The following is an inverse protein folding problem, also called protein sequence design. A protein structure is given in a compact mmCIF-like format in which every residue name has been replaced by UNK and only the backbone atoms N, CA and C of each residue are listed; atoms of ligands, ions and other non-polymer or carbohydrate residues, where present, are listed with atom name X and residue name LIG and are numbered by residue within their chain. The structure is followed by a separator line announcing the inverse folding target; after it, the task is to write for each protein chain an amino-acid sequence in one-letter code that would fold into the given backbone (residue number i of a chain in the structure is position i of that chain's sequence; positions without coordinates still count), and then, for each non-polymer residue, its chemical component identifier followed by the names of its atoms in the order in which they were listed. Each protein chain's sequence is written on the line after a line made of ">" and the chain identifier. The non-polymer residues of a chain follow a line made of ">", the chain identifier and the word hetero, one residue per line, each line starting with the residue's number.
data_IF_787579174882
#
_entry.id   IF_787579174882
#
_cell.length_a   1.000
_cell.length_b   1.000
_cell.length_c   1.000
_cell.angle_alpha   90.00
_cell.angle_beta   90.00
_cell.angle_gamma   90.00
#
_symmetry.space_group_name_H-M   'P 1'
#
loop_
_entity.id
_entity.type
_entity.pdbx_description
1 polymer ?
#
# COMPACT_ATOMS: atom_id res chain seq x y z
N UNK A 1 -2.61 -12.89 -6.40
CA UNK A 1 -3.31 -12.20 -5.85
C UNK A 1 -2.46 -11.04 -5.16
N UNK A 2 -3.43 -9.97 -4.64
CA UNK A 2 -2.43 -8.62 -4.60
C UNK A 2 -2.31 -8.81 -3.44
N UNK A 3 -3.23 -9.13 -1.97
CA UNK A 3 -2.69 -9.22 -0.79
C UNK A 3 -2.91 -11.12 -0.42
N UNK A 4 -2.03 -11.14 1.10
CA UNK A 4 -2.13 -12.20 1.47
C UNK A 4 -1.90 -11.80 2.89
N UNK A 5 -2.70 -12.74 4.03
CA UNK A 5 -2.19 -12.73 5.40
C UNK A 5 -2.62 -13.84 6.10
N UNK A 6 -1.71 -14.10 6.88
CA UNK A 6 -2.43 -15.41 7.57
C UNK A 6 -2.11 -15.52 9.03
N UNK A 7 -2.93 -15.96 10.03
CA UNK A 7 -3.01 -15.86 11.52
C UNK A 7 -2.81 -17.46 11.86
N UNK A 8 -1.87 -17.73 12.88
CA UNK A 8 -1.79 -18.45 13.83
C UNK A 8 -2.43 -18.51 15.12
N UNK A 9 -3.17 -19.96 15.30
CA UNK A 9 -3.55 -19.06 17.12
C UNK A 9 -2.38 -20.64 17.62
N UNK A 10 -2.44 -19.88 19.55
CA UNK A 10 -1.92 -20.31 20.00
C UNK A 10 -2.10 -21.88 20.49
N UNK A 11 -1.62 -23.18 20.45
CA UNK A 11 -2.66 -24.13 21.09
C UNK A 11 -3.71 -24.16 21.96
N UNK A 12 -4.68 -24.65 22.15
CA UNK A 12 -5.77 -24.79 22.63
C UNK A 12 -6.14 -26.47 22.87
N UNK A 13 -7.18 -26.18 24.34
CA UNK A 13 -7.55 -28.21 23.97
C UNK A 13 -8.70 -28.21 24.12
N UNK A 14 -8.92 -29.62 23.34
CA UNK A 14 -10.62 -29.62 23.63
C UNK A 14 -10.76 -31.53 23.66
N UNK A 15 -11.41 -31.69 24.85
CA UNK A 15 -11.51 -33.07 25.32
C UNK A 15 -10.14 -33.83 25.68
N UNK A 16 -8.92 -32.80 26.16
CA UNK A 16 -7.63 -33.53 26.62
C UNK A 16 -7.01 -33.37 25.70
N UNK A 17 -7.43 -33.32 23.85
CA UNK A 17 -6.72 -33.79 22.79
C UNK A 17 -5.93 -31.94 22.24
N UNK A 18 -4.81 -31.41 21.84
CA UNK A 18 -4.44 -30.67 21.71
C UNK A 18 -4.71 -30.11 19.99
N UNK A 19 -4.98 -29.06 19.90
CA UNK A 19 -5.06 -28.73 18.66
C UNK A 19 -4.64 -27.02 18.32
N UNK A 20 -4.31 -26.61 17.50
CA UNK A 20 -4.24 -25.34 16.85
C UNK A 20 -4.89 -25.01 15.60
N UNK A 21 -5.14 -23.60 15.04
CA UNK A 21 -5.79 -23.23 14.57
C UNK A 21 -5.03 -22.21 13.51
N UNK A 22 -5.21 -22.14 12.45
CA UNK A 22 -4.32 -21.46 11.15
C UNK A 22 -5.15 -20.82 9.93
N UNK A 23 -5.84 -19.53 9.67
CA UNK A 23 -6.67 -18.91 9.03
C UNK A 23 -5.40 -18.22 7.90
N UNK A 24 -5.76 -17.86 6.86
CA UNK A 24 -5.15 -17.64 5.60
C UNK A 24 -6.37 -16.41 4.50
N UNK A 25 -5.64 -15.76 4.32
CA UNK A 25 -6.76 -15.06 3.38
C UNK A 25 -5.52 -14.42 2.44
N UNK A 26 -5.88 -14.35 0.62
CA UNK A 26 -6.04 -13.88 -0.43
C UNK A 26 -7.02 -13.01 -0.78
N UNK A 27 -6.74 -11.62 -1.38
CA UNK A 27 -7.22 -11.03 -2.03
C UNK A 27 -7.00 -10.57 -3.67
N UNK A 28 -7.87 -10.49 -3.80
CA UNK A 28 -7.25 -9.20 -5.58
C UNK A 28 -6.63 -10.11 -6.73
N UNK A 29 -6.04 -9.42 -7.63
CA UNK A 29 -5.05 -10.32 -8.74
C UNK A 29 -5.83 -10.78 -9.64
N UNK A 30 -5.83 -12.42 -9.62
CA UNK A 30 -6.40 -13.02 -10.57
C UNK A 30 -7.14 -14.18 -10.25
N UNK A 31 -7.43 -13.54 -8.54
CA UNK A 31 -8.80 -14.40 -7.90
C UNK A 31 -10.14 -13.56 -8.36
N UNK A 32 -11.35 -14.48 -8.84
CA UNK A 32 -12.60 -14.46 -9.19
C UNK A 32 -13.16 -13.26 -8.35
N UNK A 33 -13.66 -12.36 -9.39
CA UNK A 33 -13.87 -10.98 -8.45
C UNK A 33 -15.56 -10.80 -8.46
N UNK A 34 -16.42 -11.64 -9.37
CA UNK A 34 -17.76 -11.80 -9.40
C UNK A 34 -18.20 -13.51 -8.51
N UNK A 35 -19.18 -13.15 -7.73
CA UNK A 35 -19.23 -14.61 -7.07
C UNK A 35 -19.19 -14.41 -5.45
N UNK A 36 -19.73 -15.40 -4.95
CA UNK A 36 -19.35 -15.82 -3.39
C UNK A 36 -17.80 -15.96 -3.46
N UNK A 37 -16.92 -15.64 -2.44
CA UNK A 37 -15.73 -16.02 -1.76
C UNK A 37 -15.76 -17.79 -1.76
N UNK A 38 -14.29 -17.62 -2.04
CA UNK A 38 -13.80 -19.26 -2.43
C UNK A 38 -13.31 -19.37 -0.30
N UNK A 39 -14.11 -20.66 -0.32
CA UNK A 39 -13.42 -20.98 1.25
C UNK A 39 -12.90 -22.28 1.48
N UNK A 40 -11.68 -22.39 1.48
CA UNK A 40 -11.05 -23.85 1.64
C UNK A 40 -10.74 -24.19 2.48
N UNK A 41 -10.88 -25.39 3.58
CA UNK A 41 -10.72 -25.99 4.13
C UNK A 41 -9.81 -27.20 4.48
N UNK A 42 -9.06 -27.21 5.36
CA UNK A 42 -7.99 -28.12 5.75
C UNK A 42 -7.75 -28.59 7.48
N UNK A 43 -8.06 -29.94 7.59
CA UNK A 43 -7.93 -30.91 8.55
C UNK A 43 -6.40 -31.45 8.98
N UNK A 44 -5.54 -31.53 9.52
CA UNK A 44 -3.76 -31.85 9.37
C UNK A 44 -3.13 -32.16 8.19
N UNK A 45 -3.38 -31.11 7.25
CA UNK A 45 -2.79 -30.57 5.87
C UNK A 45 -3.80 -31.15 4.88
N UNK A 46 -4.60 -31.70 5.18
CA UNK A 46 -5.62 -33.08 4.09
C UNK A 46 -6.47 -32.21 3.76
N UNK A 47 -7.03 -31.46 2.45
CA UNK A 47 -8.07 -30.61 1.99
C UNK A 47 -9.47 -31.29 2.65
N UNK A 48 -10.43 -30.58 2.92
CA UNK A 48 -11.50 -31.02 3.02
C UNK A 48 -12.75 -30.61 1.59
N UNK A 49 -12.55 -31.56 0.97
CA UNK A 49 -13.46 -31.59 -0.32
C UNK A 49 -15.17 -31.51 -0.34
N UNK A 50 -15.47 -32.48 0.82
CA UNK A 50 -17.04 -32.63 0.40
C UNK A 50 -17.49 -31.94 1.97
N UNK A 51 -18.88 -32.30 1.77
CA UNK A 51 -19.61 -31.61 2.72
C UNK A 51 -19.50 -30.45 3.35
N UNK A 52 -19.24 -29.16 2.50
CA UNK A 52 -18.84 -27.82 2.97
C UNK A 52 -20.09 -27.27 4.20
N UNK A 53 -21.36 -27.33 3.36
CA UNK A 53 -22.85 -27.29 4.49
C UNK A 53 -22.90 -27.65 5.88
N UNK A 54 -21.88 -28.56 5.96
CA UNK A 54 -21.51 -29.15 7.78
C UNK A 54 -20.33 -29.06 8.18
N UNK A 55 -19.81 -28.21 7.88
CA UNK A 55 -18.69 -27.94 8.75
C UNK A 55 -18.64 -26.63 9.83
N UNK A 56 -18.43 -27.12 10.61
CA UNK A 56 -17.81 -25.73 11.73
C UNK A 56 -16.65 -25.27 10.79
N UNK A 57 -15.79 -25.37 10.10
CA UNK A 57 -14.72 -24.29 9.36
C UNK A 57 -15.78 -22.84 8.84
N UNK A 58 -16.97 -23.40 7.70
CA UNK A 58 -17.31 -22.67 6.79
C UNK A 58 -18.35 -21.93 7.44
N UNK A 59 -19.17 -22.60 8.63
CA UNK A 59 -20.24 -22.14 9.56
C UNK A 59 -19.61 -20.63 10.20
N UNK A 60 -18.46 -20.94 10.94
CA UNK A 60 -17.72 -19.68 11.74
C UNK A 60 -17.25 -18.53 10.22
N UNK A 61 -16.93 -19.08 9.34
CA UNK A 61 -16.70 -17.91 8.23
C UNK A 61 -18.39 -17.41 7.69
N UNK A 62 -19.32 -17.86 7.96
CA UNK A 62 -20.43 -17.74 7.14
C UNK A 62 -20.70 -16.35 8.53
N UNK A 63 -20.38 -16.84 10.00
CA UNK A 63 -21.01 -15.82 10.92
C UNK A 63 -20.12 -14.91 11.01
N UNK A 64 -19.20 -14.55 10.81
CA UNK A 64 -18.44 -13.03 10.46
C UNK A 64 -18.56 -12.31 9.64
N UNK A 65 -18.86 -10.84 10.57
CA UNK A 65 -19.40 -9.90 9.57
C UNK A 65 -18.39 -9.29 8.89
N UNK A 66 -18.54 -9.99 7.84
CA UNK A 66 -17.20 -9.48 6.87
C UNK A 66 -17.44 -7.81 6.53
N UNK A 67 -18.37 -7.17 6.14
CA UNK A 67 -18.42 -5.84 6.06
C UNK A 67 -17.90 -5.11 7.35
N UNK A 68 -17.79 -5.48 8.26
CA UNK A 68 -16.86 -4.78 9.41
C UNK A 68 -14.64 -4.73 8.91
N UNK A 69 -15.01 -5.37 8.03
CA UNK A 69 -13.60 -5.70 7.16
C UNK A 69 -13.35 -4.76 5.96
N UNK A 70 -14.89 -4.04 5.93
CA UNK A 70 -14.41 -3.56 4.30
C UNK A 70 -14.88 -4.84 3.15
N UNK A 71 -14.95 -5.82 3.19
CA UNK A 71 -15.16 -6.62 2.22
C UNK A 71 -16.81 -6.73 2.05
N UNK A 72 -17.44 -7.08 0.69
CA UNK A 72 -18.95 -7.34 0.86
C UNK A 72 -19.69 -8.74 0.93
N UNK A 73 -20.92 -8.56 1.54
CA UNK A 73 -21.39 -9.63 1.98
C UNK A 73 -22.85 -9.34 1.80
N UNK A 74 -23.28 -9.94 1.40
CA UNK A 74 -24.95 -9.87 0.64
C UNK A 74 -26.19 -10.69 1.79
N UNK A 75 -27.29 -9.60 1.60
CA UNK A 75 -27.95 -10.48 3.24
C UNK A 75 -26.93 -9.74 4.43
N UNK A 76 -25.87 -9.23 4.76
CA UNK A 76 -25.00 -9.35 6.15
C UNK A 76 -24.37 -10.57 6.49
N UNK A 77 -24.85 -11.64 6.44
CA UNK A 77 -24.68 -12.96 6.49
C UNK A 77 -24.32 -13.47 5.35
N UNK A 78 -23.54 -14.68 5.95
CA UNK A 78 -23.09 -15.69 5.04
C UNK A 78 -21.62 -15.64 4.52
N UNK A 79 -21.69 -16.70 3.20
CA UNK A 79 -20.27 -16.16 2.50
C UNK A 79 -19.77 -14.99 1.74
N UNK A 80 -18.84 -14.33 2.47
CA UNK A 80 -18.64 -12.70 1.85
C UNK A 80 -18.80 -13.04 0.16
N UNK A 81 -18.65 -11.58 -0.72
CA UNK A 81 -18.50 -11.93 -1.91
C UNK A 81 -17.39 -10.98 -2.32
N UNK A 82 -17.09 -11.04 -3.79
CA UNK A 82 -15.14 -10.67 -4.48
C UNK A 82 -14.15 -11.70 -4.46
N UNK A 83 -13.03 -10.76 -5.05
CA UNK A 83 -12.06 -11.41 -5.27
C UNK A 83 -11.46 -11.97 -3.66
N UNK A 84 -11.91 -12.93 -2.86
CA UNK A 84 -11.48 -13.66 -1.43
C UNK A 84 -11.31 -15.16 -1.46
N UNK A 85 -10.05 -15.26 -0.67
CA UNK A 85 -10.13 -16.50 -0.43
C UNK A 85 -9.97 -16.87 0.74
N UNK A 86 -10.71 -17.79 1.49
CA UNK A 86 -10.53 -17.34 2.97
C UNK A 86 -10.05 -19.10 2.77
N UNK A 87 -8.93 -19.54 3.82
CA UNK A 87 -8.49 -21.00 4.06
C UNK A 87 -8.37 -20.90 5.51
N UNK A 88 -8.79 -22.17 6.38
CA UNK A 88 -9.33 -22.83 7.29
C UNK A 88 -8.53 -23.76 7.70
N UNK A 89 -7.29 -24.56 8.41
CA UNK A 89 -7.06 -25.24 8.69
C UNK A 89 -6.80 -25.77 10.50
N UNK A 90 -7.07 -26.54 10.46
CA UNK A 90 -7.44 -27.25 11.95
C UNK A 90 -6.68 -28.44 12.29
N UNK A 91 -5.19 -28.45 13.45
CA UNK A 91 -4.97 -29.37 13.49
C UNK A 91 -4.73 -30.16 14.84
N UNK A 92 -4.86 -31.02 14.91
CA UNK A 92 -5.05 -31.88 16.05
C UNK A 92 -4.63 -33.72 16.12
N UNK A 93 -4.06 -33.90 17.21
CA UNK A 93 -3.89 -35.61 17.37
C UNK A 93 -5.27 -35.74 17.45
N UNK A 94 -6.38 -35.49 17.73
CA UNK A 94 -7.84 -36.42 17.61
C UNK A 94 -8.78 -34.95 16.56
N UNK A 95 -9.01 -34.74 15.50
CA UNK A 95 -9.60 -33.89 15.07
C UNK A 95 -11.17 -34.29 14.93
N UNK A 96 -11.96 -33.49 15.53
CA UNK A 96 -13.61 -34.11 15.56
C UNK A 96 -13.80 -33.25 14.56
N UNK A 97 -14.47 -35.12 13.65
CA UNK A 97 -15.04 -34.89 12.69
C UNK A 97 -16.41 -35.39 12.55
N UNK A 98 -17.47 -34.68 11.91
CA UNK A 98 -18.97 -34.90 11.98
C UNK A 98 -19.29 -36.65 11.21
N UNK A 99 -18.29 -37.06 10.85
CA UNK A 99 -18.51 -38.42 10.24
C UNK A 99 -16.92 -39.58 10.50
N UNK A 100 -17.37 -41.02 9.71
CA UNK A 100 -16.12 -41.79 9.78
C UNK A 100 -15.28 -41.34 8.21
N UNK A 101 -16.11 -40.57 7.58
CA UNK A 101 -15.37 -40.03 6.03
C UNK A 101 -14.72 -38.93 6.38
N UNK A 102 -14.45 -38.45 7.63
CA UNK A 102 -13.52 -36.93 7.81
C UNK A 102 -13.78 -35.98 7.04
N UNK A 103 -14.77 -35.46 6.11
CA UNK A 103 -14.99 -34.80 5.47
C UNK A 103 -15.41 -33.50 5.78
N UNK A 104 -16.00 -33.02 6.98
CA UNK A 104 -16.31 -32.15 7.70
C UNK A 104 -15.77 -32.31 9.28
N UNK A 105 -15.35 -30.87 9.74
CA UNK A 105 -15.34 -30.61 11.54
C UNK A 105 -16.19 -30.44 11.47
N UNK A 106 -16.62 -31.27 13.34
CA UNK A 106 -17.67 -30.53 13.81
C UNK A 106 -17.44 -29.70 14.45
N UNK A 107 -18.99 -29.34 14.66
CA UNK A 107 -18.98 -27.85 15.21
C UNK A 107 -19.04 -27.76 16.98
N UNK A 108 -17.59 -27.51 17.54
CA UNK A 108 -17.11 -27.66 18.99
C UNK A 108 -16.70 -26.39 19.16
N UNK A 109 -17.66 -25.54 20.12
CA UNK A 109 -17.46 -24.18 20.81
C UNK A 109 -15.86 -23.33 20.77
N UNK A 110 -14.98 -24.62 21.63
CA UNK A 110 -13.67 -24.51 21.56
C UNK A 110 -12.57 -24.10 19.95
N UNK A 111 -12.92 -24.93 19.50
CA UNK A 111 -12.44 -24.73 17.98
C UNK A 111 -12.92 -23.78 17.15
N UNK A 112 -14.46 -23.70 17.26
CA UNK A 112 -15.11 -22.51 16.68
C UNK A 112 -14.52 -21.41 17.20
N UNK A 113 -14.69 -21.00 18.23
CA UNK A 113 -13.42 -19.24 18.71
C UNK A 113 -12.57 -19.58 18.04
N UNK A 114 -11.61 -20.48 18.42
CA UNK A 114 -10.26 -20.50 17.51
C UNK A 114 -9.78 -19.89 16.42
N UNK A 115 -10.98 -20.85 15.32
CA UNK A 115 -11.44 -20.37 14.14
C UNK A 115 -11.62 -18.84 13.84
N UNK A 116 -12.28 -18.41 14.47
CA UNK A 116 -13.56 -17.09 14.66
C UNK A 116 -12.77 -15.76 15.20
N UNK A 117 -11.14 -16.24 15.90
CA UNK A 117 -10.30 -15.18 15.82
C UNK A 117 -9.25 -15.14 15.35
N UNK A 118 -8.70 -16.62 15.06
CA UNK A 118 -7.50 -16.70 13.59
C UNK A 118 -8.20 -15.79 12.01
N UNK A 119 -9.72 -16.41 11.78
CA UNK A 119 -10.24 -15.13 10.45
C UNK A 119 -10.29 -13.83 10.63
N UNK A 120 -10.75 -13.73 11.79
CA UNK A 120 -10.25 -12.41 12.23
C UNK A 120 -9.06 -11.38 12.35
N UNK A 121 -8.28 -12.08 12.47
CA UNK A 121 -6.94 -11.54 12.96
C UNK A 121 -6.52 -11.07 11.34
N UNK A 122 -6.62 -12.48 10.47
CA UNK A 122 -6.15 -11.57 9.22
C UNK A 122 -7.40 -10.96 8.15
N UNK A 123 -8.21 -11.27 8.47
CA UNK A 123 -9.21 -10.05 8.32
C UNK A 123 -9.11 -8.18 8.60
N UNK A 124 -8.61 -8.17 9.83
CA UNK A 124 -8.21 -6.75 10.15
C UNK A 124 -6.74 -6.28 9.11
N UNK A 125 -5.89 -7.31 8.91
CA UNK A 125 -4.73 -6.66 8.20
C UNK A 125 -5.54 -6.62 6.14
N UNK A 126 -6.58 -7.29 5.95
CA UNK A 126 -7.30 -7.33 5.08
C UNK A 126 -7.40 -5.93 5.08
N UNK A 127 -8.77 -5.25 5.81
CA UNK A 127 -8.89 -4.24 6.27
C UNK A 127 -8.20 -2.79 6.12
N UNK A 128 -6.96 -2.87 6.64
CA UNK A 128 -5.80 -2.07 6.77
C UNK A 128 -5.64 -2.02 5.11
N UNK A 129 -5.22 -2.91 4.60
CA UNK A 129 -4.46 -3.19 2.81
C UNK A 129 -6.16 -2.43 2.17
N UNK A 130 -6.90 -2.52 2.32
CA UNK A 130 -8.23 -2.39 1.91
C UNK A 130 -8.46 -0.61 1.90
N UNK A 131 -8.13 0.01 3.19
CA UNK A 131 -8.19 1.32 3.62
C UNK A 131 -7.12 1.69 2.80
N UNK A 132 -6.12 1.39 3.05
CA UNK A 132 -4.84 2.19 2.10
C UNK A 132 -5.16 2.31 0.48
N UNK A 133 -5.42 1.34 -0.07
CA UNK A 133 -6.02 1.03 -1.97
C UNK A 133 -7.19 2.45 -1.77
N UNK A 134 -8.39 2.34 -0.87
CA UNK A 134 -9.44 3.23 -1.04
C UNK A 134 -9.06 4.87 -1.09
N UNK A 135 -8.02 5.05 -0.19
CA UNK A 135 -7.52 6.16 0.75
C UNK A 135 -6.77 6.75 -0.95
N UNK A 136 -5.92 5.93 -1.47
CA UNK A 136 -5.09 5.93 -2.80
C UNK A 136 -5.60 6.17 -3.99
N UNK A 137 -7.12 5.25 -4.24
CA UNK A 137 -7.91 5.33 -5.64
C UNK A 137 -8.57 7.04 -4.83
N UNK A 138 -9.53 7.39 -3.91
CA UNK A 138 -9.60 8.71 -3.85
C UNK A 138 -8.50 10.10 -3.94
N UNK A 139 -7.85 9.82 -3.44
CA UNK A 139 -6.44 11.05 -3.77
C UNK A 139 -6.14 10.93 -5.40
N UNK A 140 -6.02 9.93 -6.31
CA UNK A 140 -6.20 9.89 -7.49
C UNK A 140 -7.21 10.86 -8.29
N UNK A 141 -8.42 9.95 -8.35
CA UNK A 141 -9.41 10.03 -8.59
C UNK A 141 -9.40 12.07 -7.89
N UNK A 142 -9.27 12.64 -7.03
CA UNK A 142 -9.19 14.07 -6.48
C UNK A 142 -7.84 14.83 -6.94
N UNK A 143 -6.91 14.22 -7.74
CA UNK A 143 -5.67 14.80 -8.37
C UNK A 143 -6.02 14.94 -9.98
N UNK A 144 -6.69 14.41 -10.84
CA UNK A 144 -7.58 13.89 -12.25
C UNK A 144 -8.76 14.97 -12.12
N UNK A 145 -9.10 15.64 -11.34
CA UNK A 145 -10.07 16.69 -11.43
C UNK A 145 -9.79 18.32 -11.02
N UNK A 146 -8.47 18.46 -10.04
CA UNK A 146 -7.63 19.15 -9.27
C UNK A 146 -6.81 19.77 -10.91
N UNK A 147 -6.00 18.53 -11.22
CA UNK A 147 -5.42 18.85 -12.67
C UNK A 147 -6.10 19.04 -14.25
N UNK A 148 -7.65 18.30 -13.70
CA UNK A 148 -8.05 19.09 -15.63
C UNK A 148 -8.76 20.36 -14.86
N UNK A 149 -9.39 21.10 -14.06
CA UNK A 149 -9.93 22.49 -13.60
C UNK A 149 -8.98 23.20 -13.29
N UNK A 150 -7.62 23.18 -12.88
CA UNK A 150 -6.71 24.17 -12.39
C UNK A 150 -6.12 24.59 -13.27
N UNK A 151 -5.98 24.38 -14.59
CA UNK A 151 -5.34 24.81 -15.71
C UNK A 151 -6.74 25.50 -16.28
N UNK A 152 -7.35 25.31 -16.81
CA UNK A 152 -8.71 26.00 -16.99
C UNK A 152 -9.13 27.06 -16.84
N UNK A 153 -9.07 27.28 -15.11
CA UNK A 153 -9.24 28.42 -14.48
C UNK A 153 -8.02 29.68 -14.34
N UNK A 154 -6.68 29.20 -14.57
CA UNK A 154 -5.74 29.93 -14.59
C UNK A 154 -5.59 30.35 -16.10
N UNK A 155 -5.96 29.92 -17.33
CA UNK A 155 -5.97 30.37 -17.92
C UNK A 155 -7.10 31.20 -18.32
N UNK A 156 -8.44 30.97 -17.86
CA UNK A 156 -9.15 32.16 -17.73
C UNK A 156 -8.98 33.46 -17.33
N UNK A 157 -8.78 33.12 -16.12
CA UNK A 157 -7.96 34.13 -15.21
C UNK A 157 -7.20 34.97 -16.01
N UNK A 158 -6.26 33.97 -16.78
CA UNK A 158 -5.20 35.15 -17.17
C UNK A 158 -5.66 36.11 -18.44
N UNK A 159 -6.69 35.80 -19.31
CA UNK A 159 -7.57 36.17 -20.08
C UNK A 159 -8.10 36.96 -19.48
N UNK A 160 -8.88 37.22 -18.68
CA UNK A 160 -9.83 38.11 -17.75
C UNK A 160 -9.01 39.39 -17.25
N UNK A 161 -7.62 38.80 -16.51
CA UNK A 161 -6.89 39.89 -15.74
C UNK A 161 -6.06 40.68 -16.87
N UNK A 162 -5.53 39.68 -17.98
CA UNK A 162 -4.51 40.59 -18.92
C UNK A 162 -3.09 40.26 -18.43
N UNK A 163 -2.93 39.57 -17.49
CA UNK A 163 -1.57 38.43 -16.70
C UNK A 163 -1.12 37.67 -17.45
N UNK A 164 -0.21 37.52 -17.17
CA UNK A 164 0.75 36.12 -17.42
C UNK A 164 0.11 35.20 -16.92
N UNK A 165 0.05 33.37 -17.29
CA UNK A 165 -0.50 32.64 -17.10
C UNK A 165 -0.06 31.92 -15.69
N UNK A 166 -0.23 32.21 -14.57
CA UNK A 166 -0.17 31.39 -13.05
C UNK A 166 0.46 30.08 -13.15
N UNK A 167 1.52 30.10 -12.87
CA UNK A 167 2.14 28.42 -12.75
C UNK A 167 1.32 27.57 -11.32
N UNK A 168 0.76 26.58 -11.48
CA UNK A 168 -0.10 25.92 -11.02
C UNK A 168 0.68 25.04 -9.95
N UNK A 169 1.47 24.21 -10.76
CA UNK A 169 2.20 22.95 -10.69
C UNK A 169 2.45 22.93 -8.76
N UNK A 170 2.91 23.83 -8.60
CA UNK A 170 3.70 24.44 -6.92
C UNK A 170 2.27 24.42 -6.19
N UNK A 171 0.93 25.13 -6.38
CA UNK A 171 -0.12 25.06 -6.07
C UNK A 171 -0.87 23.66 -5.54
N UNK A 172 -0.60 22.60 -6.77
CA UNK A 172 -1.08 21.40 -6.87
C UNK A 172 -0.68 20.47 -6.35
N UNK A 173 0.87 20.78 -5.98
CA UNK A 173 1.48 19.89 -4.99
C UNK A 173 1.15 19.96 -3.34
N UNK A 174 0.91 21.35 -3.10
CA UNK A 174 0.70 21.93 -1.72
C UNK A 174 -0.92 21.15 -1.33
N UNK A 175 -1.57 21.63 -2.52
CA UNK A 175 -3.29 21.04 -1.66
C UNK A 175 -3.05 20.00 -2.16
N UNK A 176 -2.25 19.12 -2.83
CA UNK A 176 -2.37 17.10 -2.58
C UNK A 176 -1.70 16.76 -1.63
N UNK A 177 -1.02 17.79 -0.75
CA UNK A 177 0.11 16.99 0.26
C UNK A 177 1.37 16.39 0.26
N UNK A 178 1.80 17.00 -1.37
CA UNK A 178 2.95 16.29 -1.68
C UNK A 178 4.15 16.58 -1.71
N UNK A 179 5.06 15.76 -1.89
CA UNK A 179 6.42 16.47 -2.05
C UNK A 179 6.83 16.83 -3.23
N UNK A 180 7.26 18.15 -3.22
CA UNK A 180 7.87 19.27 -4.25
C UNK A 180 9.31 19.04 -4.50
N UNK A 181 9.57 18.65 -5.01
CA UNK A 181 11.32 18.92 -5.57
C UNK A 181 11.60 19.88 -7.05
N UNK A 182 12.29 21.06 -6.63
CA UNK A 182 12.50 21.54 -7.68
C UNK A 182 13.99 22.28 -7.71
N UNK A 183 14.47 21.96 -8.96
CA UNK A 183 15.99 22.16 -9.46
C UNK A 183 15.89 23.79 -10.25
N UNK A 184 16.53 24.81 -9.45
CA UNK A 184 17.39 26.00 -10.12
C UNK A 184 18.70 25.66 -10.28
N UNK A 185 18.99 26.14 -11.84
CA UNK A 185 20.48 26.85 -12.17
C UNK A 185 21.03 28.09 -12.33
N UNK A 186 21.67 28.49 -11.95
CA UNK A 186 22.28 30.10 -12.57
C UNK A 186 23.77 29.96 -12.10
N UNK A 187 24.26 30.34 -13.09
CA UNK A 187 25.89 30.80 -13.54
C UNK A 187 26.89 29.74 -12.82
N UNK A 188 25.86 28.54 -12.80
CA UNK A 188 26.95 27.37 -12.34
C UNK A 188 26.64 26.83 -10.84
N UNK A 189 26.17 27.47 -10.24
CA UNK A 189 25.58 27.27 -9.02
C UNK A 189 24.27 26.32 -9.22
N UNK A 190 23.92 25.12 -9.20
CA UNK A 190 22.83 24.18 -8.75
C UNK A 190 22.13 24.52 -7.56
N UNK A 191 20.25 24.60 -7.20
CA UNK A 191 19.67 24.22 -6.18
C UNK A 191 18.72 23.46 -6.53
N UNK A 192 18.98 22.15 -5.44
CA UNK A 192 17.97 21.46 -5.13
C UNK A 192 17.11 21.85 -4.22
N UNK A 193 15.91 22.09 -4.09
CA UNK A 193 14.78 21.97 -3.29
C UNK A 193 13.78 21.22 -3.32
N UNK A 194 13.42 20.81 -1.60
CA UNK A 194 12.45 19.63 -1.64
C UNK A 194 11.55 20.31 -0.26
N UNK A 195 10.29 20.31 -0.68
CA UNK A 195 9.23 20.90 -0.07
C UNK A 195 8.35 19.32 0.40
N UNK A 196 8.26 19.42 1.81
CA UNK A 196 7.30 18.55 2.38
C UNK A 196 6.28 19.11 2.48
N UNK A 197 5.22 18.79 1.54
CA UNK A 197 3.64 19.32 2.07
C UNK A 197 2.88 18.53 2.32
N UNK A 198 3.12 17.25 2.66
CA UNK A 198 2.61 16.59 3.56
C UNK A 198 2.71 16.57 5.16
N UNK A 199 1.63 15.50 5.64
CA UNK A 199 1.65 15.19 7.05
C UNK A 199 2.48 14.37 8.06
N UNK A 200 3.37 13.99 6.94
CA UNK A 200 4.45 12.66 7.78
C UNK A 200 5.72 13.74 6.93
N UNK A 201 6.88 13.33 8.09
CA UNK A 201 8.11 13.51 7.69
C UNK A 201 8.43 12.49 6.27
N UNK A 202 9.11 13.13 5.27
CA UNK A 202 9.78 12.55 4.31
C UNK A 202 11.22 12.58 4.25
N UNK A 203 11.76 10.97 4.43
CA UNK A 203 13.00 10.62 4.10
C UNK A 203 13.52 10.02 2.93
N UNK A 204 14.08 11.01 1.92
CA UNK A 204 14.48 10.64 0.64
C UNK A 204 15.60 10.62 0.32
N UNK A 205 16.19 9.80 -0.64
CA UNK A 205 17.37 9.63 -1.13
C UNK A 205 17.27 10.77 -2.60
N UNK A 206 17.80 11.43 -2.57
CA UNK A 206 17.88 11.60 -4.20
C UNK A 206 19.36 11.85 -4.93
N UNK A 207 19.28 11.42 -6.39
CA UNK A 207 20.71 11.00 -7.26
C UNK A 207 20.17 12.22 -8.27
N UNK A 208 21.36 12.54 -8.57
CA UNK A 208 21.18 13.42 -9.97
C UNK A 208 22.79 12.38 -10.83
N UNK A 209 22.36 12.73 -11.98
CA UNK A 209 23.72 12.36 -13.27
C UNK A 209 24.17 13.29 -13.28
N UNK A 210 25.40 13.70 -13.46
CA UNK A 210 26.62 15.15 -13.99
C UNK A 210 27.29 14.69 -15.05
N UNK A 211 27.64 15.27 -15.89
CA UNK A 211 28.70 15.10 -16.68
C UNK A 211 29.98 15.42 -16.33
N UNK A 212 29.69 16.16 -15.62
CA UNK A 212 31.03 16.72 -14.59
C UNK A 212 31.30 17.13 -13.42
N UNK A 213 32.50 16.57 -12.32
CA UNK A 213 32.71 16.72 -11.05
C UNK A 213 31.94 18.05 -10.47
N UNK A 214 31.20 17.82 -9.56
CA UNK A 214 30.71 19.00 -8.47
C UNK A 214 31.24 19.08 -7.32
N UNK A 215 31.15 20.75 -7.35
CA UNK A 215 31.91 21.37 -6.34
C UNK A 215 31.10 21.75 -5.45
N UNK A 216 31.62 22.02 -4.02
CA UNK A 216 30.60 22.84 -2.60
C UNK A 216 29.55 22.12 -2.58
N UNK A 217 29.30 20.41 -2.26
CA UNK A 217 28.27 19.55 -1.93
C UNK A 217 28.46 19.34 -0.57
N UNK A 218 28.02 20.67 -0.03
CA UNK A 218 27.85 20.17 1.29
C UNK A 218 26.83 19.50 2.35
N UNK A 219 27.09 18.12 2.52
CA UNK A 219 25.57 17.24 2.84
C UNK A 219 24.94 16.39 1.84
N UNK A 220 25.93 16.53 0.72
CA UNK A 220 25.89 15.43 -0.38
C UNK A 220 27.03 15.09 -0.44
N UNK A 221 26.83 13.16 -1.28
CA UNK A 221 28.36 12.08 -1.28
C UNK A 221 28.01 12.15 -2.90
N UNK A 222 29.26 12.54 -3.66
CA UNK A 222 29.71 12.58 -4.74
C UNK A 222 30.67 11.33 -5.25
N UNK A 223 30.11 10.48 -6.16
CA UNK A 223 30.87 9.55 -6.77
C UNK A 223 30.77 9.29 -8.56
N UNK A 224 31.97 8.69 -8.55
CA UNK A 224 32.47 9.10 -10.55
C UNK A 224 31.82 6.76 -10.89
N UNK A 225 30.97 6.49 -11.84
CA UNK A 225 31.08 5.46 -12.12
C UNK A 225 31.15 5.43 -14.29
N UNK A 226 31.77 5.02 -14.67
CA UNK A 226 31.94 4.63 -16.03
C UNK A 226 32.01 6.65 -16.64
N UNK A 227 32.73 7.01 -16.20
CA UNK A 227 33.08 8.60 -16.63
C UNK A 227 31.93 9.79 -16.53
N UNK A 228 30.65 9.00 -15.62
CA UNK A 228 29.93 10.31 -15.69
C UNK A 228 29.52 9.99 -13.89
N UNK A 229 29.41 11.21 -13.33
CA UNK A 229 29.43 11.45 -11.92
C UNK A 229 27.95 11.40 -11.62
N UNK A 230 27.76 10.93 -10.38
CA UNK A 230 26.28 11.54 -9.73
C UNK A 230 26.91 11.87 -8.15
N UNK A 231 25.76 12.65 -8.09
CA UNK A 231 25.12 13.50 -6.53
C UNK A 231 24.53 12.65 -5.65
N UNK A 232 24.40 12.50 -4.75
CA UNK A 232 23.27 11.54 -3.52
C UNK A 232 23.38 12.51 -2.59
N UNK A 233 22.26 13.28 -2.28
CA UNK A 233 21.52 13.82 -0.86
C UNK A 233 20.25 12.71 -0.47
N UNK A 234 20.66 12.86 0.43
CA UNK A 234 19.85 12.03 1.86
C UNK A 234 19.19 13.05 2.82
N UNK A 235 17.99 14.01 2.24
CA UNK A 235 17.31 14.83 3.52
C UNK A 235 16.11 13.91 4.09
N UNK A 236 16.39 14.56 5.00
CA UNK A 236 15.43 14.08 6.05
C UNK A 236 14.22 15.42 6.46
N UNK A 237 13.12 15.84 5.60
CA UNK A 237 12.36 16.65 5.41
C UNK A 237 10.98 16.91 6.57
N UNK A 238 10.68 17.39 7.77
CA UNK A 238 9.29 17.52 8.22
C UNK A 238 8.66 18.13 7.27
N UNK A 239 7.53 17.21 8.19
CA UNK A 239 6.05 18.05 7.46
C UNK A 239 5.87 19.74 7.44
N UNK A 240 5.98 20.23 6.20
CA UNK A 240 5.72 21.42 5.68
C UNK A 240 6.81 22.28 6.02
N UNK A 241 7.85 21.33 6.29
CA UNK A 241 9.13 21.78 5.87
C UNK A 241 9.94 21.93 4.80
N UNK A 242 11.10 22.70 4.70
CA UNK A 242 11.71 22.53 3.54
C UNK A 242 13.13 22.21 3.87
N UNK A 243 13.49 21.44 2.91
CA UNK A 243 15.32 21.19 3.08
C UNK A 243 15.85 21.70 1.13
N UNK A 244 17.13 22.49 1.58
CA UNK A 244 17.66 22.60 0.26
C UNK A 244 19.51 22.49 0.02
N UNK A 245 19.92 21.84 -1.30
CA UNK A 245 20.97 21.52 -1.09
C UNK A 245 21.58 22.56 -2.35
N UNK A 246 22.53 22.91 -2.11
CA UNK A 246 23.39 23.94 -3.15
C UNK A 246 24.97 23.12 -3.43
N UNK A 247 25.04 23.34 -4.58
CA UNK A 247 26.22 22.82 -5.30
C UNK A 247 26.72 23.67 -6.90
N UNK A 248 28.04 23.45 -6.94
CA UNK A 248 28.41 24.20 -7.93
C UNK A 248 29.08 23.08 -9.36
N UNK A 249 28.95 23.23 -10.33
CA UNK A 249 28.74 23.16 -11.90
C UNK A 249 29.47 23.43 -12.58
N UNK A 250 30.33 23.15 -13.26
CA UNK A 250 30.92 23.66 -14.50
C UNK A 250 29.56 24.10 -15.16
N UNK A 251 29.97 25.48 -15.95
CA UNK A 251 28.41 26.04 -16.87
C UNK A 251 28.44 25.14 -17.55
N UNK A 252 29.15 24.79 -18.34
CA UNK A 252 29.40 23.99 -20.06
C UNK A 252 29.14 22.55 -19.63
N UNK A 253 28.92 22.06 -18.39
CA UNK A 253 28.46 20.88 -17.88
C UNK A 253 27.05 20.48 -17.98
N UNK A 254 26.58 19.03 -18.33
CA UNK A 254 24.86 18.69 -18.22
C UNK A 254 24.86 18.13 -17.08
N UNK A 255 23.29 18.26 -17.18
CA UNK A 255 22.59 17.51 -15.66
C UNK A 255 21.76 16.80 -16.19
N UNK A 256 21.66 14.97 -16.34
CA UNK A 256 20.91 14.46 -17.31
C UNK A 256 19.74 14.22 -16.32
N UNK A 257 18.40 14.78 -17.26
CA UNK A 257 17.39 14.30 -16.80
C UNK A 257 16.61 15.23 -15.62
N UNK A 258 15.65 14.91 -14.79
CA UNK A 258 15.31 14.72 -13.63
C UNK A 258 15.89 14.18 -12.48
N UNK A 259 16.32 14.77 -11.11
CA UNK A 259 16.70 13.73 -10.30
C UNK A 259 15.86 12.60 -9.96
N UNK A 260 16.36 11.48 -9.40
CA UNK A 260 15.97 10.29 -8.91
C UNK A 260 15.55 10.15 -7.89
N UNK A 261 14.26 10.17 -7.71
CA UNK A 261 13.89 10.50 -6.15
C UNK A 261 13.20 8.74 -5.30
N UNK A 262 14.06 8.80 -4.79
CA UNK A 262 13.61 7.29 -3.56
C UNK A 262 12.93 7.64 -1.78
N UNK A 263 12.05 6.96 -1.64
CA UNK A 263 11.59 7.28 -0.24
C UNK A 263 10.38 7.13 -0.17
N UNK A 264 9.84 7.90 -1.46
CA UNK A 264 8.52 8.08 -1.57
C UNK A 264 7.58 7.42 -2.45
N UNK A 265 6.29 7.33 -2.33
CA UNK A 265 5.89 6.77 -3.72
C UNK A 265 5.20 7.47 -4.80
N UNK A 266 5.28 7.73 -6.14
CA UNK A 266 5.99 8.25 -6.95
C UNK A 266 4.49 9.20 -6.93
N UNK A 267 3.53 8.79 -6.85
CA UNK A 267 2.10 9.48 -6.51
C UNK A 267 2.26 10.64 -5.83
N UNK A 268 3.01 10.83 -5.02
CA UNK A 268 2.96 11.81 -3.86
C UNK A 268 4.52 12.94 -3.77
N UNK A 269 5.03 12.39 -5.24
CA UNK A 269 5.85 13.07 -5.76
C UNK A 269 5.90 13.93 -6.96
N UNK A 270 5.95 15.16 -6.84
CA UNK A 270 6.64 16.14 -8.26
C UNK A 270 7.59 17.12 -8.57
N UNK A 271 8.45 16.42 -9.25
CA UNK A 271 9.71 17.19 -9.83
C UNK A 271 9.45 17.98 -10.92
N UNK A 272 10.09 19.49 -10.60
CA UNK A 272 10.37 20.08 -11.40
C UNK A 272 11.20 20.96 -11.56
N UNK A 273 12.03 20.64 -13.19
CA UNK A 273 13.35 21.09 -13.35
C UNK A 273 13.45 22.18 -14.34
#
# INVERSE_FOLDING_TARGET
>A
ADFYAAATRDASVHGGDPFIVEAGLAYGGNIEAEGSAEVMRFANRVPLVYQRGACATTDVVKQINWRNYNVDQPGGSGIPSGPLVVMVHVASTNVPFTSESKDAVANVPEIEHEIELAVREAARELKSFLNRRQSMQQRRKKQDKLATILPEMAQKLAAVTGREELDIDATLARIMNDVLVTREREHGTVRLRVENNGDTNADLELTELLSAEPAATDGATVGEMDGEWFLKWHPTVESGDTAVLEYELDPDADIDGPPSVDGIDAEKLTVEI
#
